data_IF_352737375264
#
_entry.id   IF_352737375264
#
_cell.length_a   1.000
_cell.length_b   1.000
_cell.length_c   1.000
_cell.angle_alpha   90.00
_cell.angle_beta   90.00
_cell.angle_gamma   90.00
#
_symmetry.space_group_name_H-M   'P 1'
#
loop_
_entity.id
_entity.type
_entity.pdbx_description
1 polymer ?
#
# COMPACT_ATOMS: atom_id res chain seq x y z
N UNK A 1 -22.93 -15.46 -26.20
CA UNK A 1 -22.35 -16.06 -25.17
C UNK A 1 -22.52 -14.91 -23.71
N UNK A 2 -23.44 -15.36 -22.44
CA UNK A 2 -23.80 -14.42 -21.43
C UNK A 2 -22.91 -14.05 -20.73
N UNK A 3 -22.66 -12.91 -20.85
CA UNK A 3 -21.46 -11.98 -19.84
C UNK A 3 -22.79 -12.10 -18.62
N UNK A 4 -21.98 -12.66 -17.80
CA UNK A 4 -22.25 -13.21 -15.90
C UNK A 4 -22.61 -11.79 -15.52
N UNK A 5 -23.25 -10.75 -14.73
CA UNK A 5 -23.02 -9.26 -14.66
C UNK A 5 -21.57 -9.34 -13.48
N UNK A 6 -21.64 -10.50 -12.81
CA UNK A 6 -20.50 -11.17 -11.67
C UNK A 6 -19.10 -11.64 -12.42
N UNK A 7 -19.17 -12.04 -13.84
CA UNK A 7 -17.95 -12.42 -14.17
C UNK A 7 -16.87 -11.79 -14.45
N UNK A 8 -17.25 -9.84 -14.43
CA UNK A 8 -16.73 -9.14 -14.46
C UNK A 8 -16.12 -8.43 -12.98
N UNK A 9 -16.39 -9.17 -11.86
CA UNK A 9 -16.10 -9.01 -10.52
C UNK A 9 -15.12 -9.99 -10.18
N UNK A 10 -14.44 -9.85 -8.61
CA UNK A 10 -13.56 -11.26 -8.42
C UNK A 10 -14.28 -11.93 -7.64
N UNK A 11 -15.91 -12.08 -7.51
CA UNK A 11 -16.44 -12.94 -7.09
C UNK A 11 -15.94 -14.32 -7.00
N UNK A 12 -15.69 -14.98 -6.10
CA UNK A 12 -16.06 -16.88 -6.78
C UNK A 12 -17.95 -17.12 -7.19
N UNK A 13 -17.32 -18.29 -8.15
CA UNK A 13 -19.00 -18.68 -8.46
C UNK A 13 -19.75 -19.26 -7.27
N UNK A 14 -18.73 -20.04 -6.43
CA UNK A 14 -19.53 -20.26 -5.00
C UNK A 14 -19.86 -19.38 -4.38
N UNK A 15 -19.71 -18.61 -4.88
CA UNK A 15 -20.89 -16.90 -3.68
C UNK A 15 -21.72 -16.64 -4.36
N UNK A 16 -21.93 -16.77 -5.78
CA UNK A 16 -23.11 -16.35 -6.59
C UNK A 16 -24.04 -16.74 -6.01
N UNK A 17 -24.71 -17.51 -5.46
CA UNK A 17 -26.17 -18.18 -5.15
C UNK A 17 -26.06 -17.08 -3.69
N UNK A 18 -25.40 -16.74 -2.88
CA UNK A 18 -25.82 -15.83 -1.87
C UNK A 18 -25.98 -13.99 -2.36
N UNK A 19 -25.24 -13.75 -3.44
CA UNK A 19 -25.49 -12.81 -4.00
C UNK A 19 -26.72 -12.80 -4.79
N UNK A 20 -27.35 -13.60 -5.57
CA UNK A 20 -28.51 -13.61 -5.61
C UNK A 20 -29.43 -13.75 -5.01
N UNK A 21 -29.55 -14.23 -3.30
CA UNK A 21 -30.23 -14.18 -2.62
C UNK A 21 -29.81 -12.62 -1.99
N UNK A 22 -29.07 -11.82 -1.92
CA UNK A 22 -29.00 -10.67 -1.03
C UNK A 22 -29.62 -9.60 -2.51
N UNK A 23 -29.39 -9.82 -3.21
CA UNK A 23 -30.25 -9.13 -4.36
C UNK A 23 -31.81 -9.36 -4.46
N UNK A 24 -32.31 -10.43 -4.24
CA UNK A 24 -33.61 -11.06 -4.26
C UNK A 24 -34.55 -10.25 -2.76
N UNK A 25 -33.46 -10.84 -1.63
CA UNK A 25 -34.35 -9.77 -0.52
C UNK A 25 -34.49 -8.12 -0.31
N UNK A 26 -33.38 -7.76 -1.16
CA UNK A 26 -33.56 -6.03 -1.59
C UNK A 26 -34.35 -5.66 -2.88
N UNK A 27 -35.27 -6.68 -2.95
CA UNK A 27 -36.02 -6.86 -4.54
C UNK A 27 -35.12 -5.96 -5.32
N UNK A 28 -33.78 -6.31 -5.61
CA UNK A 28 -32.81 -5.15 -6.83
C UNK A 28 -32.23 -6.45 -7.20
N UNK A 29 -32.05 -5.44 -8.99
CA UNK A 29 -31.14 -6.57 -9.78
C UNK A 29 -29.87 -6.65 -9.54
N UNK A 30 -28.93 -7.65 -9.52
CA UNK A 30 -27.61 -7.93 -9.14
C UNK A 30 -26.75 -6.48 -9.59
N UNK A 31 -26.78 -5.88 -10.59
CA UNK A 31 -26.24 -4.83 -11.01
C UNK A 31 -27.07 -3.77 -10.17
N UNK A 32 -27.96 -3.53 -9.90
CA UNK A 32 -28.43 -2.42 -8.94
C UNK A 32 -27.68 -2.94 -7.84
N UNK A 33 -27.43 -4.00 -7.25
CA UNK A 33 -27.31 -4.39 -5.70
C UNK A 33 -25.51 -3.61 -5.89
N UNK A 34 -24.98 -3.91 -7.01
CA UNK A 34 -23.61 -3.26 -7.49
C UNK A 34 -23.34 -2.08 -7.69
N UNK A 35 -24.67 -1.30 -7.93
CA UNK A 35 -23.86 -0.15 -8.32
C UNK A 35 -24.61 0.88 -7.02
N UNK A 36 -25.53 0.56 -6.25
CA UNK A 36 -26.10 0.79 -5.10
C UNK A 36 -25.43 0.92 -3.93
N UNK A 37 -24.47 1.67 -3.26
CA UNK A 37 -23.80 1.25 -1.92
C UNK A 37 -25.21 1.19 -0.96
N UNK A 38 -26.00 1.96 -0.97
CA UNK A 38 -27.25 2.16 0.42
C UNK A 38 -27.63 0.92 0.56
N UNK A 39 -27.84 -0.24 -0.68
CA UNK A 39 -28.38 -0.91 -0.40
C UNK A 39 -27.94 -2.39 -0.12
N UNK A 40 -26.43 -2.13 -0.21
CA UNK A 40 -25.69 -3.60 0.33
C UNK A 40 -25.23 -3.05 1.95
N UNK A 41 -25.14 -1.62 2.41
CA UNK A 41 -25.24 -0.90 3.74
C UNK A 41 -26.28 -1.81 4.76
N UNK A 42 -27.40 -1.88 3.64
CA UNK A 42 -28.57 -2.22 4.34
C UNK A 42 -28.59 -3.40 4.20
N UNK A 43 -27.69 -4.42 3.57
CA UNK A 43 -27.54 -5.90 3.76
C UNK A 43 -27.27 -6.85 5.41
N UNK A 44 -27.97 -7.28 5.62
CA UNK A 44 -27.82 -8.24 7.34
C UNK A 44 -27.19 -9.14 6.65
N UNK A 45 -25.85 -9.29 6.59
CA UNK A 45 -24.67 -10.50 6.45
C UNK A 45 -24.90 -11.36 7.62
N UNK A 46 -25.73 -11.38 8.87
CA UNK A 46 -25.71 -12.46 9.85
C UNK A 46 -27.14 -13.44 9.29
N UNK A 47 -27.71 -12.76 8.38
CA UNK A 47 -28.68 -13.64 8.13
C UNK A 47 -28.46 -14.77 6.81
N UNK A 48 -27.51 -14.53 6.08
CA UNK A 48 -26.82 -15.27 5.28
C UNK A 48 -25.13 -16.13 5.64
N UNK A 49 -25.38 -16.42 6.59
CA UNK A 49 -24.33 -16.96 7.53
C UNK A 49 -24.80 -18.48 7.37
N UNK A 50 -23.53 -19.29 6.91
CA UNK A 50 -24.27 -20.99 6.15
C UNK A 50 -22.67 -21.63 7.14
N UNK A 51 -22.79 -22.83 7.19
CA UNK A 51 -21.60 -23.25 7.83
C UNK A 51 -20.75 -23.48 6.96
N UNK A 52 -20.99 -23.62 6.00
CA UNK A 52 -19.97 -23.25 4.88
C UNK A 52 -19.09 -22.20 4.44
N UNK A 53 -19.73 -21.11 4.28
CA UNK A 53 -19.73 -19.71 4.72
C UNK A 53 -20.11 -18.80 5.66
N UNK A 54 -18.73 -17.85 6.60
CA UNK A 54 -18.89 -17.11 7.54
C UNK A 54 -18.61 -16.06 7.46
N UNK A 55 -19.28 -15.18 8.26
CA UNK A 55 -19.08 -13.77 8.72
C UNK A 55 -18.04 -12.99 7.45
N UNK A 56 -16.68 -13.12 7.89
CA UNK A 56 -15.66 -12.92 7.10
C UNK A 56 -15.65 -12.80 5.85
N UNK A 57 -16.30 -13.96 5.43
CA UNK A 57 -16.73 -14.32 3.54
C UNK A 57 -17.71 -13.56 3.04
N UNK A 58 -18.57 -13.20 3.81
CA UNK A 58 -19.48 -12.27 3.83
C UNK A 58 -19.44 -10.97 3.59
N UNK A 59 -18.70 -10.77 4.40
CA UNK A 59 -18.06 -9.02 4.26
C UNK A 59 -17.19 -9.46 2.94
N UNK A 60 -16.44 -10.05 2.79
CA UNK A 60 -15.53 -10.17 1.79
C UNK A 60 -15.92 -9.91 0.35
N UNK A 61 -17.19 -10.87 0.03
CA UNK A 61 -18.16 -10.83 -0.67
C UNK A 61 -19.10 -9.36 -1.19
N UNK A 62 -19.36 -8.68 -0.44
CA UNK A 62 -19.58 -7.87 -0.38
C UNK A 62 -18.68 -6.64 -1.03
N UNK A 63 -17.21 -6.38 -0.13
CA UNK A 63 -16.38 -5.43 -0.50
C UNK A 63 -16.12 -5.87 -1.78
N UNK A 64 -16.18 -6.75 -2.50
CA UNK A 64 -15.50 -7.59 -3.75
C UNK A 64 -16.71 -6.56 -5.08
N UNK A 65 -17.97 -7.07 -4.36
CA UNK A 65 -19.45 -6.00 -5.47
C UNK A 65 -19.30 -4.82 -5.20
N UNK A 66 -18.80 -4.30 -4.14
CA UNK A 66 -18.53 -2.16 -4.11
C UNK A 66 -17.18 -2.46 -4.94
N UNK A 67 -16.39 -2.98 -5.03
CA UNK A 67 -15.26 -2.45 -5.95
C UNK A 67 -14.65 -3.76 -7.02
N UNK A 68 -15.26 -3.72 -8.20
CA UNK A 68 -14.26 -4.96 -9.22
C UNK A 68 -13.12 -4.70 -9.17
N UNK A 69 -12.24 -5.67 -8.72
CA UNK A 69 -10.94 -5.54 -8.71
C UNK A 69 -10.24 -5.14 -7.30
N UNK A 70 -10.46 -5.68 -6.10
CA UNK A 70 -9.97 -5.01 -4.66
C UNK A 70 -9.34 -6.71 -4.68
N UNK A 71 -7.81 -6.26 -4.97
CA UNK A 71 -7.08 -7.30 -4.65
C UNK A 71 -6.88 -7.25 -3.09
N UNK A 72 -6.91 -8.14 -2.19
CA UNK A 72 -7.04 -8.40 -0.58
C UNK A 72 -4.84 -8.47 -0.01
N UNK A 73 -4.33 -8.31 -0.98
CA UNK A 73 -3.12 -8.75 -0.94
C UNK A 73 -2.05 -7.29 -0.80
N UNK A 74 -2.55 -7.33 0.99
CA UNK A 74 -1.66 -6.24 2.04
C UNK A 74 -2.08 -4.68 1.76
N UNK A 75 -2.46 -4.10 3.07
CA UNK A 75 -1.82 -2.40 2.88
C UNK A 75 -0.75 -2.31 2.44
N UNK A 76 -0.36 -2.55 0.94
CA UNK A 76 0.01 -1.60 0.48
C UNK A 76 0.00 -0.23 0.15
N UNK A 77 0.42 0.45 1.57
CA UNK A 77 0.04 1.91 1.65
C UNK A 77 0.73 2.08 0.23
N UNK A 78 0.38 2.82 -1.06
CA UNK A 78 0.52 3.35 -2.13
C UNK A 78 1.93 3.81 -1.55
N UNK A 79 2.78 3.39 -1.87
CA UNK A 79 4.23 3.91 -2.18
C UNK A 79 3.66 4.17 -3.53
N UNK A 80 3.43 4.73 -4.00
CA UNK A 80 3.45 5.71 -5.22
C UNK A 80 5.19 6.10 -4.88
N UNK A 81 6.14 5.25 -5.56
CA UNK A 81 6.82 5.63 -6.30
C UNK A 81 6.81 6.67 -7.04
N UNK A 82 6.27 8.11 -6.31
CA UNK A 82 6.02 9.31 -7.48
C UNK A 82 7.05 8.64 -8.46
N UNK A 83 6.98 9.19 -9.94
CA UNK A 83 7.83 8.57 -11.03
C UNK A 83 8.73 9.62 -10.71
N UNK A 84 9.66 8.93 -9.90
CA UNK A 84 10.80 9.47 -9.82
C UNK A 84 11.96 8.36 -10.29
N UNK A 85 12.32 9.26 -11.96
CA UNK A 85 13.50 8.44 -12.45
C UNK A 85 14.83 8.89 -12.45
N UNK A 86 14.91 10.16 -12.07
CA UNK A 86 15.96 11.79 -12.04
C UNK A 86 15.58 12.36 -10.74
N UNK A 87 16.91 12.58 -10.35
CA UNK A 87 16.91 13.39 -9.63
C UNK A 87 16.57 15.19 -9.79
N UNK A 88 16.06 15.52 -10.65
CA UNK A 88 14.96 16.19 -11.24
C UNK A 88 13.83 16.75 -10.58
N UNK A 89 13.24 15.69 -10.46
CA UNK A 89 11.65 15.00 -9.79
C UNK A 89 11.74 15.40 -8.26
N UNK A 90 13.36 15.03 -7.33
CA UNK A 90 13.62 15.29 -6.48
C UNK A 90 13.07 17.00 -5.23
N UNK A 91 12.24 16.74 -4.66
CA UNK A 91 11.93 18.08 -4.01
C UNK A 91 12.30 17.82 -2.47
N UNK A 92 13.47 18.87 -1.88
CA UNK A 92 13.86 18.82 -0.44
C UNK A 92 12.74 18.98 0.36
N UNK A 93 12.71 18.23 1.36
CA UNK A 93 11.19 17.95 2.10
C UNK A 93 10.61 16.61 1.65
N UNK A 94 10.69 15.89 0.53
CA UNK A 94 9.52 14.75 0.22
C UNK A 94 10.14 13.59 1.06
N UNK A 95 9.04 12.77 1.63
CA UNK A 95 9.72 10.97 2.29
C UNK A 95 9.18 10.36 1.22
N UNK A 96 10.37 9.63 0.77
CA UNK A 96 10.59 8.09 0.07
C UNK A 96 10.86 6.99 0.33
N UNK A 97 10.32 6.21 0.17
CA UNK A 97 11.01 4.99 0.65
C UNK A 97 12.22 4.71 -0.11
N UNK A 98 12.82 3.82 0.79
CA UNK A 98 14.60 3.59 -0.05
C UNK A 98 15.04 1.93 0.52
N UNK A 99 16.14 1.30 0.06
CA UNK A 99 16.72 0.17 0.64
C UNK A 99 18.47 0.64 0.64
N UNK A 100 18.46 0.39 2.30
CA UNK A 100 19.86 0.63 2.65
C UNK A 100 20.95 -0.35 1.41
N UNK A 101 21.85 0.50 0.43
CA UNK A 101 22.55 -0.15 -0.33
C UNK A 101 23.83 -0.60 0.56
N UNK A 102 24.41 -0.11 1.69
CA UNK A 102 25.45 0.30 2.43
C UNK A 102 26.03 0.95 3.61
N UNK A 103 26.62 0.39 4.48
CA UNK A 103 26.56 0.92 5.71
C UNK A 103 27.61 1.38 5.83
N UNK A 104 28.38 2.91 6.49
CA UNK A 104 29.50 3.35 6.47
C UNK A 104 29.75 3.80 8.52
N UNK A 105 30.91 3.70 8.63
CA UNK A 105 31.16 4.47 10.22
C UNK A 105 30.39 6.01 10.59
N UNK A 106 30.31 6.67 9.06
CA UNK A 106 29.76 8.45 9.17
C UNK A 106 28.24 8.31 8.94
N UNK A 107 27.80 7.24 8.44
CA UNK A 107 26.52 7.40 7.54
C UNK A 107 26.13 5.96 6.87
N UNK A 108 24.98 5.89 6.54
CA UNK A 108 24.44 4.93 5.35
C UNK A 108 24.21 5.47 4.01
N UNK A 109 24.28 4.48 3.08
CA UNK A 109 23.73 4.63 1.94
C UNK A 109 22.71 4.22 1.41
N UNK A 110 21.75 5.17 1.15
CA UNK A 110 19.95 4.51 0.85
C UNK A 110 19.97 4.87 -0.62
N UNK A 111 19.43 3.57 -1.28
CA UNK A 111 18.66 4.06 -2.93
C UNK A 111 17.49 4.12 -2.96
N UNK A 112 16.73 4.88 -3.18
CA UNK A 112 15.68 5.49 -3.35
C UNK A 112 15.40 5.49 -4.83
N UNK A 113 15.63 4.34 -5.48
CA UNK A 113 14.73 4.03 -7.24
C UNK A 113 15.60 5.34 -8.28
N UNK A 114 17.02 6.03 -7.89
CA UNK A 114 16.93 6.46 -8.91
C UNK A 114 18.72 6.16 -9.19
N UNK A 115 18.97 6.33 -10.11
CA UNK A 115 20.78 5.89 -10.65
C UNK A 115 21.58 6.00 -9.39
N UNK A 116 21.21 7.17 -8.39
CA UNK A 116 22.42 7.85 -7.54
C UNK A 116 21.80 7.24 -6.13
N UNK A 117 22.67 6.62 -5.11
CA UNK A 117 22.68 6.87 -3.84
C UNK A 117 22.40 8.32 -3.43
N UNK A 118 21.67 8.06 -2.60
CA UNK A 118 21.59 9.39 -1.44
C UNK A 118 21.96 8.62 -0.05
N UNK A 119 22.75 9.90 0.71
CA UNK A 119 23.69 9.53 1.90
C UNK A 119 23.07 10.33 3.35
N UNK A 120 22.64 9.20 4.08
CA UNK A 120 22.36 9.49 5.18
C UNK A 120 23.22 9.88 6.13
N UNK A 121 23.84 10.61 7.01
CA UNK A 121 24.66 11.26 7.71
C UNK A 121 24.00 10.57 9.33
N UNK A 122 25.18 10.13 10.13
CA UNK A 122 24.81 9.46 11.29
C UNK A 122 23.80 10.36 11.88
N UNK A 123 24.31 11.54 12.00
CA UNK A 123 23.71 12.88 12.94
C UNK A 123 22.25 12.71 12.17
N UNK A 124 21.46 12.41 11.58
CA UNK A 124 20.50 12.38 10.61
C UNK A 124 19.29 11.07 10.52
N UNK A 125 20.28 10.01 10.99
CA UNK A 125 19.59 8.50 11.62
C UNK A 125 19.07 8.53 12.65
N UNK A 126 19.15 9.08 13.55
CA UNK A 126 18.36 9.27 14.57
C UNK A 126 18.04 10.42 15.41
N UNK A 127 16.97 10.79 16.58
CA UNK A 127 17.07 12.18 17.48
C UNK A 127 18.05 11.79 18.41
N UNK A 128 18.96 10.52 18.89
CA UNK A 128 19.44 10.18 19.90
C UNK A 128 20.77 9.96 19.57
N UNK A 129 22.26 10.29 20.11
CA UNK A 129 22.96 9.83 19.67
C UNK A 129 23.48 8.85 19.30
N UNK A 130 23.99 8.36 17.90
CA UNK A 130 24.04 7.19 17.09
C UNK A 130 25.85 7.03 17.13
N UNK A 131 26.14 6.19 18.38
CA UNK A 131 27.90 5.23 18.08
C UNK A 131 27.86 4.67 17.37
N UNK A 132 26.97 3.83 16.35
CA UNK A 132 27.22 2.76 15.32
C UNK A 132 26.24 3.19 14.00
N UNK A 133 25.66 3.10 13.46
CA UNK A 133 24.80 3.34 12.44
C UNK A 133 24.51 2.29 12.16
N UNK A 134 25.07 0.84 11.72
CA UNK A 134 24.80 -0.56 11.61
C UNK A 134 24.35 -0.83 12.49
N UNK A 135 24.03 -0.39 14.03
CA UNK A 135 22.83 -0.95 15.02
C UNK A 135 21.55 -0.19 14.55
N UNK A 136 21.16 0.69 13.72
CA UNK A 136 20.15 1.39 13.48
C UNK A 136 19.51 0.94 12.22
N UNK A 137 20.62 0.70 11.32
CA UNK A 137 19.86 0.30 10.33
C UNK A 137 20.96 -1.24 9.68
N UNK A 138 20.73 -2.20 8.51
CA UNK A 138 21.01 -3.49 8.38
C UNK A 138 21.21 -2.75 6.69
N UNK A 139 21.67 -3.76 5.80
CA UNK A 139 22.34 -3.77 4.82
C UNK A 139 21.28 -4.62 3.99
N UNK A 140 20.63 -3.85 2.91
CA UNK A 140 19.35 -4.35 2.21
C UNK A 140 17.59 -4.08 3.18
N UNK A 141 18.11 -3.26 4.19
CA UNK A 141 17.23 -2.99 4.91
C UNK A 141 15.72 -1.78 4.39
N UNK A 142 14.40 -2.06 4.19
CA UNK A 142 13.77 -1.14 3.52
C UNK A 142 13.85 0.07 4.54
N UNK A 143 13.66 1.16 4.55
CA UNK A 143 13.89 2.41 4.98
C UNK A 143 12.95 3.28 4.52
N UNK A 144 12.28 4.14 5.52
CA UNK A 144 11.83 5.85 4.79
C UNK A 144 13.16 6.69 5.16
N UNK A 145 12.90 7.68 4.17
CA UNK A 145 14.09 8.64 4.24
C UNK A 145 13.01 9.93 4.01
N UNK A 146 13.88 11.08 4.07
CA UNK A 146 13.74 12.62 4.02
C UNK A 146 14.34 12.83 3.04
N UNK A 147 14.49 13.83 2.11
CA UNK A 147 15.31 14.36 1.40
C UNK A 147 15.74 15.94 1.99
N UNK A 148 16.32 16.11 2.25
CA UNK A 148 17.17 17.31 3.01
C UNK A 148 17.62 18.40 1.83
N UNK A 149 18.44 17.94 0.79
CA UNK A 149 19.07 18.56 -0.48
C UNK A 149 19.68 17.37 -1.79
N UNK A 150 19.60 18.41 -2.47
CA UNK A 150 19.59 17.62 -3.64
C UNK A 150 20.89 18.22 -4.95
N UNK A 151 22.25 17.88 -4.57
CA UNK A 151 22.95 18.42 -5.97
C UNK A 151 23.11 17.67 -6.91
N UNK A 152 22.42 18.38 -8.21
CA UNK A 152 22.43 17.49 -9.42
C UNK A 152 23.96 18.09 -9.75
N UNK A 153 24.62 18.95 -9.66
CA UNK A 153 25.68 19.08 -10.45
C UNK A 153 26.66 17.98 -9.59
N UNK A 154 26.90 17.62 -8.43
CA UNK A 154 27.69 16.70 -7.66
C UNK A 154 27.29 15.26 -8.09
N UNK A 155 25.43 15.33 -8.42
CA UNK A 155 24.74 13.85 -8.20
C UNK A 155 24.78 13.03 -7.09
N UNK A 156 24.53 14.28 -5.62
CA UNK A 156 24.40 13.83 -4.62
C UNK A 156 23.46 14.60 -3.83
N UNK A 157 22.01 13.31 -3.02
CA UNK A 157 21.00 13.20 -2.22
C UNK A 157 21.56 13.10 -0.68
N UNK A 158 21.25 14.04 -0.39
CA UNK A 158 21.65 14.51 1.04
C UNK A 158 20.60 13.28 1.82
N UNK A 159 20.34 12.67 2.28
CA UNK A 159 19.12 12.03 3.17
C UNK A 159 18.73 11.85 4.51
N UNK A 160 17.89 12.15 5.16
CA UNK A 160 17.42 12.22 6.66
C UNK A 160 16.35 10.82 7.19
N UNK A 161 16.95 9.81 8.19
CA UNK A 161 15.61 9.34 8.80
C UNK A 161 15.31 10.17 9.91
N UNK A 162 15.80 11.06 10.15
CA UNK A 162 15.05 12.00 11.28
C UNK A 162 13.54 12.87 10.89
N UNK A 163 12.42 12.32 12.08
CA UNK A 163 11.67 13.02 12.21
C UNK A 163 10.59 12.11 10.72
N UNK A 164 11.21 10.54 10.09
CA UNK A 164 9.91 9.92 9.40
C UNK A 164 9.96 9.06 10.66
N UNK A 165 8.95 8.54 11.07
CA UNK A 165 8.34 7.57 11.34
C UNK A 165 8.62 6.14 10.68
N UNK A 166 10.22 5.16 11.41
CA UNK A 166 10.29 3.94 10.66
C UNK A 166 9.16 2.83 10.97
N UNK A 167 8.76 2.05 10.68
CA UNK A 167 7.31 1.44 10.80
C UNK A 167 8.08 0.26 11.02
#
# INVERSE_FOLDING_TARGET
NAAYPLDSSAVHPESYHIVERMAADLNCGIMELIANEEKRREIKLEKYITPSVGLPTLKDIVQELAKPGRDPRSKIKEFSFADIHSMEDLVPGMVVPGIVTNVTKFGAFVDIGIKQDGLVHISNMSNSYVSDPSKIVKLHQHVMVKILDVDIERKRVQLSMKGVGQN
#
